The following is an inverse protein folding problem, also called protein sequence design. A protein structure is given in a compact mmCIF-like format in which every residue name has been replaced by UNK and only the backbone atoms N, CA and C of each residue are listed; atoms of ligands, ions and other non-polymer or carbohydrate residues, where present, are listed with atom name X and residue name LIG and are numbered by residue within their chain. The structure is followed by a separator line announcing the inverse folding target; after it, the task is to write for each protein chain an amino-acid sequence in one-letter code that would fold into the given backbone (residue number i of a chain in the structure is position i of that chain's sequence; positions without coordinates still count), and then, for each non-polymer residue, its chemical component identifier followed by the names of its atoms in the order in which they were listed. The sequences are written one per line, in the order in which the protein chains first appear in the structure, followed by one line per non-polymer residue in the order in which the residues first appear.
data_IF_638859945020
#
_entry.id   IF_638859945020
#
_cell.length_a   1.000
_cell.length_b   1.000
_cell.length_c   1.000
_cell.angle_alpha   90.00
_cell.angle_beta   90.00
_cell.angle_gamma   90.00
#
_symmetry.space_group_name_H-M   'P 1'
#
loop_
_entity.id
_entity.type
_entity.pdbx_description
1 polymer ?
#
# COMPACT_ATOMS: atom_id res chain seq x y z
N UNK A 1 -24.60 17.50 35.80
CA UNK A 1 -24.30 17.70 34.02
C UNK A 1 -23.26 19.08 34.17
N UNK A 2 -22.04 18.30 34.02
CA UNK A 2 -21.06 19.19 34.00
C UNK A 2 -20.87 19.06 32.16
N UNK A 3 -21.37 20.45 31.29
CA UNK A 3 -20.70 20.74 30.33
C UNK A 3 -19.51 20.89 29.97
N UNK A 4 -19.17 19.76 29.23
CA UNK A 4 -17.27 20.17 28.68
C UNK A 4 -17.41 21.37 28.30
N UNK A 5 -16.08 22.72 29.16
CA UNK A 5 -15.73 23.25 28.21
C UNK A 5 -14.97 23.39 26.83
N UNK A 6 -15.22 23.87 26.28
CA UNK A 6 -14.81 24.36 25.21
C UNK A 6 -12.96 24.87 25.23
N UNK A 7 -12.44 23.50 25.15
CA UNK A 7 -10.70 22.95 25.62
C UNK A 7 -10.59 24.45 24.58
N UNK A 8 -10.07 25.64 24.89
CA UNK A 8 -9.45 26.87 24.30
C UNK A 8 -8.19 26.63 23.83
N UNK A 9 -7.60 26.51 22.72
CA UNK A 9 -6.09 25.98 22.02
C UNK A 9 -5.58 26.55 22.67
N UNK A 10 -4.59 27.12 22.90
CA UNK A 10 -3.69 28.09 23.81
C UNK A 10 -3.25 29.00 23.23
N UNK A 11 -3.55 30.48 23.45
CA UNK A 11 -3.23 31.30 22.04
C UNK A 11 -2.01 31.38 21.32
N UNK A 12 -1.30 30.67 22.05
CA UNK A 12 0.24 30.60 20.80
C UNK A 12 0.27 28.90 20.42
N UNK A 13 -0.92 28.67 20.50
CA UNK A 13 -0.75 27.19 19.14
C UNK A 13 -2.14 27.31 18.73
N UNK A 14 -2.57 28.58 18.26
CA UNK A 14 -3.30 28.82 17.25
C UNK A 14 -2.87 28.42 15.63
N UNK A 15 -1.98 28.48 15.20
CA UNK A 15 -1.45 28.05 13.89
C UNK A 15 -0.53 26.83 13.90
N UNK A 16 -0.90 26.02 13.09
CA UNK A 16 -0.56 24.32 13.04
C UNK A 16 1.15 24.59 13.05
N UNK A 17 1.64 25.04 12.47
CA UNK A 17 3.56 25.26 12.90
C UNK A 17 3.48 25.18 14.06
N UNK A 18 3.30 26.39 15.15
CA UNK A 18 3.15 26.21 16.48
C UNK A 18 2.59 24.59 17.08
N UNK A 19 1.66 24.26 16.98
CA UNK A 19 1.56 23.15 17.31
C UNK A 19 2.11 21.76 16.59
N UNK A 20 2.72 21.77 16.07
CA UNK A 20 3.93 20.95 15.05
C UNK A 20 5.27 20.97 15.92
N UNK A 21 5.69 22.58 15.89
CA UNK A 21 7.28 23.35 16.96
C UNK A 21 6.49 22.56 18.30
N UNK A 22 5.80 22.27 18.94
CA UNK A 22 5.67 22.00 20.55
C UNK A 22 5.70 20.64 20.49
N UNK A 23 5.21 19.93 19.79
CA UNK A 23 4.90 18.65 19.77
C UNK A 23 6.28 18.16 19.65
N UNK A 24 7.22 18.79 18.93
CA UNK A 24 8.75 18.58 18.36
C UNK A 24 9.35 18.58 19.79
N UNK A 25 9.21 19.99 20.32
CA UNK A 25 9.77 20.27 21.45
C UNK A 25 9.32 18.61 22.60
N UNK A 26 8.67 18.79 22.73
CA UNK A 26 7.91 17.43 23.76
C UNK A 26 8.90 16.39 23.20
N UNK A 27 8.58 15.86 21.67
CA UNK A 27 9.44 14.41 21.49
C UNK A 27 10.69 14.51 22.14
N UNK A 28 11.46 15.99 21.61
CA UNK A 28 12.84 15.96 22.05
C UNK A 28 13.33 15.92 23.91
N UNK A 29 12.33 16.28 24.38
CA UNK A 29 12.32 16.32 25.60
C UNK A 29 12.17 15.02 26.32
N UNK A 30 12.01 14.36 25.36
CA UNK A 30 11.95 12.60 26.16
C UNK A 30 12.62 11.56 24.83
N UNK A 31 13.61 12.33 24.29
CA UNK A 31 14.36 11.47 23.66
C UNK A 31 14.19 10.82 22.11
N UNK A 32 13.06 11.61 22.08
CA UNK A 32 12.27 10.85 21.20
C UNK A 32 12.72 12.09 19.84
N UNK A 33 12.68 11.63 18.37
CA UNK A 33 12.34 12.20 17.34
C UNK A 33 11.24 11.88 16.52
N UNK A 34 10.62 12.31 15.24
CA UNK A 34 9.62 12.32 14.73
C UNK A 34 9.48 10.53 13.98
N UNK A 35 10.59 10.06 13.60
CA UNK A 35 10.88 9.11 13.13
C UNK A 35 10.52 7.46 14.13
N UNK A 36 11.68 7.62 15.12
CA UNK A 36 11.38 6.64 16.27
C UNK A 36 10.22 7.19 16.97
N UNK A 37 9.21 8.25 17.38
CA UNK A 37 7.96 8.30 17.72
C UNK A 37 7.11 7.68 16.38
N UNK A 38 6.77 7.59 15.29
CA UNK A 38 6.18 6.91 14.11
C UNK A 38 6.28 5.21 14.53
N UNK A 39 7.48 4.99 14.78
CA UNK A 39 7.94 3.17 14.96
C UNK A 39 7.60 2.95 16.26
N UNK A 40 7.54 3.72 17.12
CA UNK A 40 7.24 3.29 18.35
C UNK A 40 5.40 3.14 18.84
N UNK A 41 5.32 4.17 17.99
CA UNK A 41 3.32 4.65 18.04
C UNK A 41 2.79 3.27 17.20
N UNK A 42 3.64 2.93 15.84
CA UNK A 42 2.92 2.18 15.16
C UNK A 42 3.19 0.55 15.69
N UNK A 43 4.33 0.14 16.42
CA UNK A 43 4.48 -1.36 17.22
C UNK A 43 4.55 -1.69 18.51
N UNK A 44 4.39 -0.36 19.26
CA UNK A 44 4.17 -0.86 20.60
C UNK A 44 3.00 -1.71 21.01
N UNK A 45 2.90 -2.72 22.03
CA UNK A 45 2.26 -3.90 21.87
C UNK A 45 0.93 -3.04 23.77
N UNK A 46 1.25 -2.34 23.86
CA UNK A 46 0.64 -1.63 25.00
C UNK A 46 -1.03 -1.49 24.40
N UNK A 47 -2.39 -1.84 25.16
CA UNK A 47 -3.64 -1.77 24.82
C UNK A 47 -3.61 -0.28 24.39
N UNK A 48 -3.49 0.64 25.03
CA UNK A 48 -4.17 2.19 24.98
C UNK A 48 -3.19 2.44 23.79
N UNK A 49 -2.20 2.79 23.31
CA UNK A 49 -1.15 2.86 22.24
C UNK A 49 -2.03 1.98 20.76
N UNK A 50 -2.13 0.53 20.83
CA UNK A 50 -3.06 0.28 20.10
C UNK A 50 -4.21 0.62 19.48
N UNK A 51 -4.88 0.95 20.79
CA UNK A 51 -6.71 1.79 20.36
C UNK A 51 -5.84 3.14 19.32
N UNK A 52 -5.08 3.95 20.18
CA UNK A 52 -4.93 5.01 19.24
C UNK A 52 -4.63 4.60 17.67
N UNK A 53 -4.18 3.51 17.51
CA UNK A 53 -3.28 2.97 16.15
C UNK A 53 -4.39 2.42 15.27
N UNK A 54 -5.59 2.00 16.06
CA UNK A 54 -6.69 1.24 15.17
C UNK A 54 -6.95 1.21 13.96
N UNK A 55 -6.94 2.26 13.91
CA UNK A 55 -7.48 3.11 12.41
C UNK A 55 -6.41 2.96 11.32
N UNK A 56 -5.44 2.45 11.35
CA UNK A 56 -4.34 2.48 10.35
C UNK A 56 -4.41 1.50 9.75
N UNK A 57 -5.09 0.20 9.97
CA UNK A 57 -4.91 -0.57 8.78
C UNK A 57 -7.05 -1.05 8.73
N UNK A 58 -7.65 0.15 9.51
CA UNK A 58 -8.83 -0.45 9.14
C UNK A 58 -9.35 0.45 7.88
N UNK A 59 -10.98 -0.31 7.31
CA UNK A 59 -11.02 -0.31 5.88
C UNK A 59 -11.16 1.98 5.86
N UNK A 60 -11.78 2.32 7.06
CA UNK A 60 -12.66 3.86 7.30
C UNK A 60 -11.10 4.72 7.38
N UNK A 61 -9.70 4.19 7.92
CA UNK A 61 -8.65 4.94 8.25
C UNK A 61 -7.87 4.74 7.34
N UNK A 62 -8.00 3.88 5.92
CA UNK A 62 -6.84 3.51 5.14
C UNK A 62 -6.79 5.15 3.98
N UNK A 63 -8.01 5.65 3.94
CA UNK A 63 -7.57 6.73 3.16
C UNK A 63 -6.52 7.58 3.60
N UNK A 64 -6.63 7.89 4.44
CA UNK A 64 -5.70 8.98 6.08
C UNK A 64 -4.63 8.55 6.10
N UNK A 65 -4.78 7.14 6.51
CA UNK A 65 -3.40 6.48 5.83
C UNK A 65 -2.88 6.51 4.59
N UNK A 66 -3.15 6.13 3.76
CA UNK A 66 -2.79 6.59 2.45
C UNK A 66 -2.22 8.00 2.26
N UNK A 67 -2.91 8.90 2.66
CA UNK A 67 -2.07 10.59 2.98
C UNK A 67 -1.26 10.55 3.47
N UNK A 68 -0.84 9.96 4.41
CA UNK A 68 0.39 9.75 4.95
C UNK A 68 1.52 9.19 4.38
N UNK A 69 1.13 7.94 3.72
CA UNK A 69 2.21 7.70 2.97
C UNK A 69 2.82 8.42 1.65
N UNK A 70 1.35 8.94 0.96
CA UNK A 70 1.94 9.79 0.25
C UNK A 70 2.58 11.38 0.20
N UNK A 71 2.57 11.46 1.55
CA UNK A 71 3.26 12.70 2.14
C UNK A 71 4.57 12.57 2.23
N UNK A 72 4.95 11.44 2.70
CA UNK A 72 6.40 10.50 3.16
C UNK A 72 7.10 10.24 1.57
N UNK A 73 6.07 9.73 0.47
CA UNK A 73 6.96 9.33 -0.34
C UNK A 73 7.12 11.00 -1.13
N UNK A 74 6.32 12.29 -0.65
CA UNK A 74 6.49 13.05 -1.80
C UNK A 74 8.01 13.72 -1.32
N UNK A 75 8.02 13.93 0.85
CA UNK A 75 9.41 14.35 1.04
C UNK A 75 10.63 13.40 0.41
N UNK A 76 10.10 11.67 0.14
CA UNK A 76 11.96 11.24 0.00
C UNK A 76 11.70 11.14 -1.80
N UNK A 77 10.90 11.39 -2.39
CA UNK A 77 11.15 11.33 -3.49
C UNK A 77 11.56 12.69 -4.47
N UNK A 78 11.87 13.67 -3.00
CA UNK A 78 12.49 15.26 -3.83
C UNK A 78 14.07 15.12 -4.58
N UNK A 79 14.37 14.02 -3.74
CA UNK A 79 15.93 14.31 -4.32
C UNK A 79 16.37 12.95 -4.78
N UNK A 80 17.07 12.59 -6.18
CA UNK A 80 17.54 11.70 -7.28
C UNK A 80 17.62 10.62 -5.89
N UNK A 81 18.46 10.33 -5.01
CA UNK A 81 19.00 9.58 -3.94
C UNK A 81 17.53 8.56 -3.22
N UNK A 82 16.48 9.62 -2.83
CA UNK A 82 15.41 9.20 -2.52
C UNK A 82 14.62 8.57 -3.39
N UNK A 83 14.04 8.74 -4.16
CA UNK A 83 13.51 8.32 -5.62
C UNK A 83 13.96 7.34 -5.66
N UNK A 84 15.54 6.64 -5.88
CA UNK A 84 15.72 5.22 -6.13
C UNK A 84 15.50 4.50 -5.20
N UNK A 85 15.59 4.64 -3.82
CA UNK A 85 15.42 4.13 -2.56
C UNK A 85 13.70 4.10 -2.55
N UNK A 86 13.10 4.66 -2.69
CA UNK A 86 11.49 4.53 -2.78
C UNK A 86 11.55 3.20 -3.69
N UNK A 87 11.56 3.33 -5.15
CA UNK A 87 11.98 2.52 -6.27
C UNK A 87 11.95 0.97 -5.38
N UNK A 88 13.52 0.90 -5.30
CA UNK A 88 13.72 -0.16 -4.69
C UNK A 88 12.61 -0.71 -3.46
N UNK A 89 12.68 0.53 -2.33
CA UNK A 89 11.39 -0.17 -0.85
C UNK A 89 10.10 -0.84 -1.83
N UNK A 90 9.74 0.00 -2.85
CA UNK A 90 8.49 -0.21 -3.51
C UNK A 90 8.64 -1.77 -4.66
N UNK A 91 9.59 -2.10 -5.12
CA UNK A 91 10.20 -3.04 -5.53
C UNK A 91 10.12 -4.46 -4.67
N UNK A 92 10.47 -4.34 -3.60
CA UNK A 92 10.93 -5.00 -2.80
C UNK A 92 9.55 -5.67 -2.03
N UNK A 93 8.64 -4.34 -1.88
CA UNK A 93 6.95 -5.16 -1.08
C UNK A 93 6.57 -5.45 -2.51
N UNK A 94 6.32 -5.31 -3.53
CA UNK A 94 5.64 -5.99 -4.37
C UNK A 94 6.29 -7.08 -4.81
N UNK A 95 7.44 -7.98 -4.50
CA UNK A 95 8.33 -8.70 -4.33
C UNK A 95 7.46 -9.89 -3.57
N UNK A 96 7.73 -9.05 -2.31
CA UNK A 96 6.64 -9.93 -0.93
C UNK A 96 5.48 -10.45 -1.11
N UNK A 97 4.52 -9.67 -1.78
CA UNK A 97 3.33 -9.54 -2.18
C UNK A 97 2.81 -11.09 -3.13
N UNK A 98 3.83 -10.67 -4.10
CA UNK A 98 4.12 -11.70 -5.44
C UNK A 98 4.31 -13.18 -4.77
N UNK A 99 5.17 -13.38 -3.77
CA UNK A 99 5.55 -14.35 -2.74
C UNK A 99 4.52 -14.79 -1.71
N UNK A 100 3.98 -14.07 -1.23
CA UNK A 100 2.52 -14.14 -0.45
C UNK A 100 1.30 -14.85 -1.24
N UNK A 101 1.41 -14.18 -2.64
CA UNK A 101 -0.04 -14.39 -3.50
C UNK A 101 0.18 -15.46 -4.21
N UNK A 102 1.71 -15.72 -4.69
CA UNK A 102 1.55 -17.22 -5.58
C UNK A 102 0.82 -18.51 -4.98
N UNK A 103 1.05 -18.98 -5.76
CA UNK A 103 0.45 -20.68 -5.67
C UNK A 103 1.71 -21.34 -4.46
N UNK A 104 1.16 -20.87 -2.95
CA UNK A 104 1.94 -21.92 -2.18
C UNK A 104 2.41 -23.50 -2.97
N UNK A 105 3.94 -23.57 -3.39
CA UNK A 105 4.56 -24.59 -3.27
C UNK A 105 3.79 -26.00 -3.35
N UNK A 106 3.31 -26.14 -2.19
CA UNK A 106 2.49 -27.44 -2.11
C UNK A 106 0.69 -27.27 -2.04
N UNK A 107 -0.01 -25.98 -2.83
CA UNK A 107 -0.93 -25.62 -3.57
C UNK A 107 -0.99 -25.81 -4.92
N UNK A 108 -0.44 -26.29 -6.00
CA UNK A 108 -0.11 -25.82 -7.43
C UNK A 108 -1.37 -26.80 -7.59
N UNK A 109 -2.59 -25.53 -8.46
CA UNK A 109 -3.24 -26.22 -8.93
C UNK A 109 -3.33 -26.17 -10.67
N UNK A 110 -3.98 -27.32 -10.72
CA UNK A 110 -4.31 -27.43 -12.30
C UNK A 110 -5.05 -26.56 -12.89
N UNK A 111 -5.61 -25.81 -13.71
CA UNK A 111 -6.16 -24.67 -14.02
C UNK A 111 -5.97 -23.74 -13.91
N UNK A 112 -4.83 -23.10 -13.07
CA UNK A 112 -4.64 -21.76 -12.25
C UNK A 112 -2.85 -21.89 -12.30
N UNK A 113 -1.99 -22.86 -11.78
CA UNK A 113 -0.43 -22.50 -12.44
C UNK A 113 0.18 -22.91 -13.33
N UNK A 114 -0.49 -24.33 -13.50
CA UNK A 114 -0.40 -25.42 -14.91
C UNK A 114 -1.22 -25.83 -15.62
N UNK A 115 -0.61 -26.75 -16.45
CA UNK A 115 -2.13 -27.19 -17.71
C UNK A 115 -1.43 -28.63 -17.65
N UNK A 116 -2.14 -29.74 -17.81
CA UNK A 116 -1.81 -31.04 -18.08
C UNK A 116 -1.83 -30.86 -19.98
N UNK A 117 -0.80 -30.94 -20.43
CA UNK A 117 -0.75 -30.84 -21.99
C UNK A 117 -1.40 -32.28 -22.73
N UNK A 118 -2.01 -33.06 -21.69
CA UNK A 118 -2.02 -34.66 -21.98
C UNK A 118 -4.18 -33.97 -21.53
N UNK A 119 -4.69 -32.91 -21.06
CA UNK A 119 -5.58 -32.65 -20.92
C UNK A 119 -6.36 -31.29 -21.71
N UNK A 120 -5.24 -30.65 -22.52
CA UNK A 120 -5.17 -29.89 -23.55
C UNK A 120 -6.02 -30.25 -24.87
N UNK A 121 -7.18 -30.84 -25.00
CA UNK A 121 -7.96 -30.64 -26.14
C UNK A 121 -8.59 -29.11 -26.92
N UNK A 122 -9.12 -29.46 -28.26
CA UNK A 122 -9.65 -28.71 -28.96
C UNK A 122 -10.61 -27.55 -28.14
N UNK A 123 -11.21 -27.91 -26.91
CA UNK A 123 -12.19 -27.42 -26.10
C UNK A 123 -11.15 -26.65 -25.41
N UNK A 124 -10.49 -26.65 -24.98
CA UNK A 124 -9.47 -25.57 -24.33
C UNK A 124 -9.05 -24.04 -24.82
N UNK A 125 -9.51 -24.32 -26.39
CA UNK A 125 -9.13 -22.87 -27.17
C UNK A 125 -10.29 -22.58 -27.10
N UNK A 126 -11.46 -23.10 -26.81
CA UNK A 126 -13.10 -22.49 -26.76
C UNK A 126 -12.63 -20.95 -26.52
N UNK A 127 -13.77 -20.30 -26.76
CA UNK A 127 -14.12 -18.89 -26.13
C UNK A 127 -14.26 -18.97 -24.56
N UNK A 128 -15.59 -19.99 -24.29
CA UNK A 128 -16.04 -20.25 -23.05
C UNK A 128 -14.90 -20.42 -21.82
N UNK A 129 -14.27 -21.37 -22.28
CA UNK A 129 -13.28 -21.76 -21.63
C UNK A 129 -12.21 -20.84 -21.51
N UNK A 130 -11.75 -20.24 -22.91
CA UNK A 130 -10.65 -19.39 -22.38
C UNK A 130 -10.96 -17.94 -21.88
N UNK A 131 -12.71 -17.64 -21.36
CA UNK A 131 -12.66 -16.70 -20.52
C UNK A 131 -12.43 -16.79 -18.85
N UNK A 132 -12.88 -18.54 -18.88
CA UNK A 132 -12.98 -19.07 -17.56
C UNK A 132 -11.63 -18.70 -16.97
N UNK A 133 -10.41 -19.28 -18.23
CA UNK A 133 -9.02 -19.39 -17.72
C UNK A 133 -8.73 -17.54 -17.73
N UNK A 134 -9.38 -16.27 -18.04
CA UNK A 134 -9.05 -15.30 -17.60
C UNK A 134 -9.34 -15.23 -16.76
N UNK A 135 -10.57 -15.50 -16.66
CA UNK A 135 -11.46 -14.96 -14.63
C UNK A 135 -10.29 -15.47 -13.35
N UNK A 136 -10.31 -16.74 -13.71
CA UNK A 136 -9.44 -17.35 -12.97
C UNK A 136 -7.66 -17.04 -12.45
N UNK A 137 -7.52 -16.11 -13.62
CA UNK A 137 -6.27 -15.85 -13.70
C UNK A 137 -6.33 -14.39 -12.97
N UNK A 138 -7.39 -13.44 -13.33
CA UNK A 138 -7.77 -12.63 -12.36
C UNK A 138 -8.70 -12.63 -10.98
N UNK A 139 -8.74 -13.71 -10.38
CA UNK A 139 -9.55 -13.51 -8.88
C UNK A 139 -8.94 -15.13 -8.13
N UNK A 140 -8.31 -15.89 -8.80
CA UNK A 140 -7.92 -17.01 -7.72
C UNK A 140 -6.24 -17.09 -7.85
N UNK A 141 -5.60 -16.71 -9.34
CA UNK A 141 -4.08 -16.82 -9.32
C UNK A 141 -3.27 -15.93 -8.85
N UNK A 142 -2.93 -14.28 -9.66
CA UNK A 142 -2.47 -13.93 -8.70
C UNK A 142 -2.74 -12.81 -9.08
N UNK A 143 -4.10 -12.03 -8.53
CA UNK A 143 -4.87 -10.57 -8.80
C UNK A 143 -3.93 -9.60 -8.86
N UNK A 144 -3.33 -9.53 -7.93
CA UNK A 144 -1.88 -8.64 -7.47
C UNK A 144 -1.20 -8.81 -9.25
N UNK A 145 -0.43 -9.61 -9.23
CA UNK A 145 0.50 -9.82 -10.71
C UNK A 145 -0.34 -9.05 -11.98
N UNK A 146 -1.19 -9.96 -12.15
CA UNK A 146 -1.93 -9.64 -13.63
C UNK A 146 -2.59 -7.85 -13.53
N UNK A 147 -2.94 -7.45 -12.20
CA UNK A 147 -3.03 -5.73 -12.83
C UNK A 147 -1.79 -5.53 -12.30
N UNK A 148 -0.48 -5.71 -12.00
CA UNK A 148 0.96 -4.92 -12.77
C UNK A 148 1.00 -4.93 -13.78
N UNK A 149 1.18 -6.18 -14.52
CA UNK A 149 1.25 -6.57 -15.73
C UNK A 149 0.70 -5.78 -16.73
N UNK A 150 -0.95 -5.93 -16.52
CA UNK A 150 -1.80 -5.17 -16.88
C UNK A 150 -1.67 -3.75 -17.52
N UNK A 151 -1.26 -3.10 -16.09
CA UNK A 151 -1.10 -1.60 -15.56
C UNK A 151 0.00 -1.08 -16.55
N UNK A 152 1.42 -2.12 -17.03
CA UNK A 152 2.37 -1.94 -17.59
C UNK A 152 1.99 -1.95 -18.98
N UNK A 153 1.13 -2.88 -19.78
CA UNK A 153 1.06 -2.85 -21.12
C UNK A 153 0.02 -1.63 -21.57
N UNK A 154 -0.88 -1.17 -20.61
CA UNK A 154 -2.01 0.02 -20.67
C UNK A 154 -1.53 1.00 -21.04
N UNK A 155 -0.36 1.51 -19.88
CA UNK A 155 0.54 2.47 -20.00
C UNK A 155 1.02 2.65 -21.35
N UNK A 156 1.47 1.39 -22.01
CA UNK A 156 2.51 2.00 -23.50
C UNK A 156 1.28 2.07 -24.29
N UNK A 157 0.24 1.55 -24.76
CA UNK A 157 -0.76 1.86 -25.51
C UNK A 157 -1.55 3.31 -25.71
N UNK A 158 -1.60 4.08 -24.17
CA UNK A 158 -1.70 5.20 -24.03
C UNK A 158 -0.52 6.50 -24.55
N UNK A 159 0.82 5.60 -24.91
CA UNK A 159 1.57 6.62 -25.16
C UNK A 159 2.08 6.13 -26.97
N UNK A 160 1.33 5.39 -27.32
CA UNK A 160 1.61 5.21 -28.26
C UNK A 160 0.90 5.89 -29.62
N UNK A 161 -0.47 6.31 -29.06
CA UNK A 161 -1.38 7.22 -29.36
C UNK A 161 -1.22 8.52 -29.12
N UNK A 162 -0.38 9.24 -28.37
CA UNK A 162 0.21 10.58 -28.55
C UNK A 162 1.35 11.08 -29.33
N UNK A 163 1.67 10.23 -30.28
CA UNK A 163 2.91 10.03 -31.05
C UNK A 163 2.20 10.47 -32.49
N UNK A 164 0.26 10.61 -32.60
CA UNK A 164 0.25 10.85 -33.80
C UNK A 164 -0.98 11.84 -33.57
N UNK A 165 0.02 13.15 -34.30
CA UNK A 165 -0.57 14.94 -34.63
C UNK A 165 0.83 15.39 -34.69
#
# INVERSE_FOLDING_TARGET
MIHPTKNQIPSNLRHEHQKVLEIWRFMRMLNLNPKKFIVAFLTNNNIDVKVCRGLWGSADGWTSTCKVINVIRGLVGDGRTGKENWNAYILEEAKKKLASNGPVPHKAQESVTWFNANNVGPEFFSKDTRSLRETNLKTIGSPFLYNLIKSKFKNNLDKGNDNED
#
